data_IF_631399652697
#
_entry.id   IF_631399652697
#
_cell.length_a   1.000
_cell.length_b   1.000
_cell.length_c   1.000
_cell.angle_alpha   90.00
_cell.angle_beta   90.00
_cell.angle_gamma   90.00
#
_symmetry.space_group_name_H-M   'P 1'
#
loop_
_entity.id
_entity.type
_entity.pdbx_description
1 polymer ?
#
# COMPACT_ATOMS: atom_id res chain seq x y z
N UNK A 1 56.07 29.31 -27.49
CA UNK A 1 56.79 28.56 -29.04
C UNK A 1 56.63 26.71 -27.48
N UNK A 2 54.85 26.02 -27.49
CA UNK A 2 55.40 24.98 -28.84
C UNK A 2 55.84 23.38 -27.84
N UNK A 3 54.86 22.48 -27.14
CA UNK A 3 54.06 21.46 -28.19
C UNK A 3 53.00 20.96 -27.49
N UNK A 4 52.05 20.86 -28.35
CA UNK A 4 51.13 20.69 -28.84
C UNK A 4 51.43 19.12 -29.44
N UNK A 5 50.84 17.76 -28.95
CA UNK A 5 49.62 17.33 -29.46
C UNK A 5 49.59 15.51 -28.82
N UNK A 6 48.47 14.98 -29.30
CA UNK A 6 47.28 15.08 -29.78
C UNK A 6 46.24 14.62 -28.55
N UNK A 7 45.13 14.99 -29.45
CA UNK A 7 43.54 14.25 -28.62
C UNK A 7 43.31 13.67 -29.56
N UNK A 8 42.76 12.35 -28.86
CA UNK A 8 41.99 10.88 -29.55
C UNK A 8 40.33 11.08 -29.11
N UNK A 9 39.97 11.97 -30.16
CA UNK A 9 38.52 12.20 -30.25
C UNK A 9 37.78 10.19 -30.55
N UNK A 10 37.15 10.06 -29.33
CA UNK A 10 36.23 8.89 -29.28
C UNK A 10 34.83 9.79 -29.20
N UNK A 11 33.60 9.74 -30.53
CA UNK A 11 31.80 10.10 -30.47
C UNK A 11 31.21 9.01 -29.31
N UNK A 12 30.63 9.56 -28.23
CA UNK A 12 29.37 9.33 -27.67
C UNK A 12 28.51 10.17 -27.84
N UNK A 13 27.52 10.40 -29.23
CA UNK A 13 26.50 11.17 -29.63
C UNK A 13 25.34 11.43 -28.07
N UNK A 14 25.42 12.53 -27.60
CA UNK A 14 24.23 13.36 -27.31
C UNK A 14 22.79 12.48 -26.60
N UNK A 15 22.96 12.00 -25.37
CA UNK A 15 21.45 11.80 -25.21
C UNK A 15 21.50 12.43 -23.57
N UNK A 16 21.72 13.80 -23.67
CA UNK A 16 21.55 14.07 -22.13
C UNK A 16 20.11 14.55 -21.93
N UNK A 17 19.22 13.66 -20.93
CA UNK A 17 18.26 13.90 -21.07
C UNK A 17 18.51 14.96 -19.75
N UNK A 18 17.82 16.09 -19.74
CA UNK A 18 18.44 16.80 -18.37
C UNK A 18 18.01 16.24 -16.82
N UNK A 19 19.12 15.16 -16.46
CA UNK A 19 19.11 14.53 -14.83
C UNK A 19 19.78 16.22 -14.00
N UNK A 20 18.69 17.08 -13.84
CA UNK A 20 19.05 17.78 -12.23
C UNK A 20 19.35 17.41 -11.22
N UNK A 21 20.43 16.51 -10.96
CA UNK A 21 20.77 15.91 -9.52
C UNK A 21 21.34 17.63 -8.41
N UNK A 22 20.11 17.81 -7.70
CA UNK A 22 20.36 18.82 -7.10
C UNK A 22 21.30 18.47 -5.77
N UNK A 23 22.39 18.69 -6.04
CA UNK A 23 23.37 19.06 -4.70
C UNK A 23 23.18 20.14 -4.20
N UNK A 24 22.27 20.02 -2.95
CA UNK A 24 22.04 21.45 -2.51
C UNK A 24 22.81 21.85 -1.35
N UNK A 25 23.16 23.28 -1.72
CA UNK A 25 24.09 24.20 -0.63
C UNK A 25 23.27 24.21 -0.10
N UNK A 26 24.17 24.39 1.67
CA UNK A 26 23.27 24.51 3.32
C UNK A 26 23.26 26.22 2.99
N UNK A 27 21.74 26.67 2.36
CA UNK A 27 21.45 27.54 3.09
C UNK A 27 19.99 27.37 2.98
N UNK A 28 18.96 28.44 4.13
CA UNK A 28 17.79 28.34 4.51
C UNK A 28 16.65 28.11 4.20
N UNK A 29 16.45 26.53 3.21
CA UNK A 29 15.36 26.37 2.27
C UNK A 29 14.35 25.33 3.26
N UNK A 30 13.25 26.75 3.46
CA UNK A 30 12.14 26.20 3.44
C UNK A 30 11.17 24.81 2.70
N UNK A 31 11.22 24.09 3.73
CA UNK A 31 10.80 22.53 3.03
C UNK A 31 9.46 23.01 2.18
N UNK A 32 8.79 22.96 1.33
CA UNK A 32 7.47 23.00 0.51
C UNK A 32 6.82 21.93 0.34
N UNK A 33 5.76 21.80 0.88
CA UNK A 33 4.76 21.09 0.89
C UNK A 33 3.24 20.77 -0.08
N UNK A 34 3.68 19.87 -0.67
CA UNK A 34 2.33 19.80 -1.70
C UNK A 34 1.09 18.74 -0.74
N UNK A 35 -0.28 19.49 -0.94
CA UNK A 35 -1.42 18.78 -0.73
C UNK A 35 -2.09 18.41 -1.49
N UNK A 36 -2.41 17.31 -1.41
CA UNK A 36 -3.91 16.10 -2.12
C UNK A 36 -4.66 15.63 -1.71
N UNK A 37 -5.70 15.73 -1.69
CA UNK A 37 -6.70 14.89 -0.41
C UNK A 37 -8.12 14.28 -1.35
N UNK A 38 -8.27 13.58 -1.34
CA UNK A 38 -9.54 12.88 -1.44
C UNK A 38 -11.13 13.55 -1.53
N UNK A 39 -12.27 13.59 -1.93
CA UNK A 39 -13.43 14.61 -2.17
C UNK A 39 -14.36 14.50 -1.52
N UNK A 40 -14.14 13.19 -0.21
CA UNK A 40 -15.11 13.13 0.75
C UNK A 40 -15.05 13.71 1.58
N UNK A 41 -16.27 14.19 2.01
CA UNK A 41 -16.67 14.88 3.60
C UNK A 41 -15.34 14.58 4.58
N UNK A 42 -14.94 13.50 5.28
CA UNK A 42 -14.13 13.17 6.16
C UNK A 42 -12.69 14.02 6.25
N UNK A 43 -11.93 13.38 4.29
CA UNK A 43 -10.59 13.84 4.29
C UNK A 43 -10.88 15.04 3.66
N UNK A 44 -11.74 15.74 3.51
CA UNK A 44 -11.89 17.14 2.87
C UNK A 44 -11.30 17.62 4.37
N UNK A 45 -12.26 17.61 5.20
CA UNK A 45 -12.10 18.23 6.65
C UNK A 45 -10.82 17.77 7.16
N UNK A 46 -9.99 16.48 7.25
CA UNK A 46 -8.62 16.26 7.40
C UNK A 46 -7.66 17.31 6.49
N UNK A 47 -8.06 17.71 5.50
CA UNK A 47 -7.12 18.35 4.61
C UNK A 47 -7.48 19.79 4.71
N UNK A 48 -8.26 20.51 5.55
CA UNK A 48 -8.71 21.47 5.93
C UNK A 48 -7.78 21.88 7.17
N UNK A 49 -7.69 20.78 8.28
CA UNK A 49 -6.63 20.65 9.02
C UNK A 49 -5.63 20.69 9.11
N UNK A 50 -5.10 19.62 7.90
CA UNK A 50 -3.44 19.59 7.42
C UNK A 50 -2.99 20.91 6.66
N UNK A 51 -3.27 21.64 5.92
CA UNK A 51 -3.60 22.97 5.65
C UNK A 51 -3.46 24.15 6.55
N UNK A 52 -3.92 24.15 7.89
CA UNK A 52 -4.39 25.19 8.86
C UNK A 52 -3.17 24.87 9.61
N UNK A 53 -2.63 23.59 9.95
CA UNK A 53 -1.30 22.90 10.58
C UNK A 53 -0.14 23.84 9.65
N UNK A 54 0.07 23.59 8.50
CA UNK A 54 0.57 24.19 7.60
C UNK A 54 1.17 25.92 7.69
N UNK A 55 0.08 26.48 7.62
CA UNK A 55 0.01 28.37 8.03
C UNK A 55 0.22 28.34 9.28
N UNK A 56 -0.14 27.56 10.16
CA UNK A 56 0.28 28.05 11.49
C UNK A 56 1.78 28.08 12.08
N UNK A 57 2.26 27.28 11.04
CA UNK A 57 4.03 26.71 11.11
C UNK A 57 4.85 27.50 9.74
N UNK A 58 4.00 28.27 9.44
CA UNK A 58 4.90 29.27 8.26
C UNK A 58 5.21 28.37 6.91
N UNK A 59 4.71 27.54 6.98
CA UNK A 59 4.74 26.59 5.81
C UNK A 59 5.29 27.17 4.67
N UNK A 60 5.92 26.97 3.57
CA UNK A 60 5.30 27.06 2.09
C UNK A 60 4.83 25.95 1.57
N UNK A 61 3.45 25.93 0.98
CA UNK A 61 2.77 24.88 0.59
C UNK A 61 1.90 25.23 -1.01
N UNK A 62 1.23 24.15 -1.48
CA UNK A 62 0.73 24.07 -2.50
C UNK A 62 -0.51 23.15 -2.54
N UNK A 63 -1.48 23.38 -2.90
CA UNK A 63 -2.78 22.51 -3.25
C UNK A 63 -3.26 22.05 -4.35
N UNK A 64 -3.91 20.52 -4.56
CA UNK A 64 -4.44 20.71 -5.78
C UNK A 64 -5.47 21.31 -6.36
N UNK A 65 -5.22 21.57 -7.84
CA UNK A 65 -6.75 22.29 -8.48
C UNK A 65 -8.01 21.62 -7.79
N UNK A 66 -8.10 20.34 -7.91
CA UNK A 66 -9.55 19.94 -7.32
C UNK A 66 -9.68 20.13 -5.68
N UNK A 67 -8.79 19.81 -4.75
CA UNK A 67 -8.65 20.43 -3.79
C UNK A 67 -9.08 22.32 -3.21
N UNK A 68 -8.01 22.88 -4.32
CA UNK A 68 -8.54 24.39 -4.12
C UNK A 68 -9.83 25.41 -4.90
N UNK A 69 -10.35 24.72 -5.65
CA UNK A 69 -12.04 24.90 -5.76
C UNK A 69 -13.00 24.62 -4.31
N UNK A 70 -12.40 23.54 -3.80
CA UNK A 70 -13.30 23.03 -2.59
C UNK A 70 -12.45 24.46 -1.16
N UNK A 71 -11.74 24.64 -0.74
CA UNK A 71 -10.83 25.27 0.12
C UNK A 71 -10.87 26.60 -0.15
N UNK A 72 -11.11 27.30 -1.38
CA UNK A 72 -11.29 28.67 -1.48
C UNK A 72 -10.29 30.02 -1.15
N UNK A 73 -10.03 30.68 -1.61
CA UNK A 73 -8.75 31.15 -1.58
C UNK A 73 -7.42 30.93 -1.40
N UNK A 74 -6.85 29.52 -1.77
CA UNK A 74 -5.49 29.05 -2.41
C UNK A 74 -5.77 28.78 -3.79
N UNK A 75 -4.61 28.95 -4.26
CA UNK A 75 -4.48 28.86 -5.49
C UNK A 75 -4.09 26.98 -6.06
N UNK A 76 -4.58 26.56 -6.83
CA UNK A 76 -4.52 25.17 -7.11
C UNK A 76 -3.21 24.95 -8.46
N UNK A 77 -2.70 24.34 -7.83
CA UNK A 77 -1.69 23.28 -9.20
C UNK A 77 -1.62 22.30 -9.39
N UNK A 78 -1.75 21.63 -10.85
CA UNK A 78 -2.03 20.55 -11.43
C UNK A 78 -1.02 19.76 -10.93
N UNK A 79 -1.51 18.59 -10.13
CA UNK A 79 -0.03 17.33 -9.57
C UNK A 79 0.84 16.88 -10.34
N UNK A 80 0.84 16.75 -11.65
CA UNK A 80 1.86 16.83 -12.50
C UNK A 80 3.19 18.04 -12.50
N UNK A 81 2.53 18.61 -12.26
CA UNK A 81 3.22 20.71 -12.43
C UNK A 81 3.58 20.58 -10.90
N UNK A 82 3.51 20.16 -9.83
CA UNK A 82 3.82 20.43 -8.75
C UNK A 82 5.15 20.09 -8.18
N UNK A 83 6.17 21.43 -7.73
CA UNK A 83 7.75 21.37 -7.23
C UNK A 83 7.29 21.87 -5.99
N UNK A 84 7.59 20.56 -5.46
CA UNK A 84 7.10 20.06 -4.20
C UNK A 84 8.46 19.41 -3.46
N UNK A 85 9.00 19.64 -2.15
CA UNK A 85 9.81 18.94 -1.60
C UNK A 85 9.62 17.75 -0.80
N UNK A 86 8.25 17.66 -0.84
CA UNK A 86 6.93 16.62 0.21
C UNK A 86 5.93 16.90 -0.36
N UNK A 87 5.55 15.74 -0.76
CA UNK A 87 3.61 15.53 -1.62
C UNK A 87 3.47 14.71 -0.33
N UNK A 88 1.95 15.28 0.13
CA UNK A 88 0.95 14.99 1.27
C UNK A 88 -0.16 14.27 0.77
N UNK A 89 -0.62 13.06 0.82
CA UNK A 89 -1.49 12.54 0.02
C UNK A 89 -2.84 12.43 1.23
N UNK A 90 -3.96 12.13 1.27
CA UNK A 90 -4.61 12.89 2.31
C UNK A 90 -5.78 11.83 1.70
N UNK A 91 -6.14 10.18 2.12
CA UNK A 91 -6.92 9.80 2.28
C UNK A 91 -6.46 8.10 2.37
N UNK A 92 -7.16 7.00 1.18
CA UNK A 92 -7.17 5.62 1.65
C UNK A 92 -6.44 4.97 0.75
N UNK A 93 -5.56 3.60 0.81
CA UNK A 93 -4.82 3.50 -0.30
C UNK A 93 -5.17 2.98 -1.62
N UNK A 94 -6.68 3.09 -1.91
CA UNK A 94 -7.09 3.07 -3.00
C UNK A 94 -6.56 4.60 -3.62
N UNK A 95 -7.25 5.64 -3.20
CA UNK A 95 -6.66 6.74 -3.42
C UNK A 95 -5.26 7.16 -3.73
N UNK A 96 -4.37 6.71 -2.76
CA UNK A 96 -2.64 7.14 -2.91
C UNK A 96 -2.45 6.36 -4.40
N UNK A 97 -2.71 4.89 -4.50
CA UNK A 97 -2.87 4.04 -5.52
C UNK A 97 -3.09 5.03 -7.07
N UNK A 98 -4.04 5.24 -7.12
CA UNK A 98 -4.86 6.62 -8.13
C UNK A 98 -3.65 7.68 -8.07
N UNK A 99 -3.46 8.63 -7.04
CA UNK A 99 -2.28 9.16 -7.24
C UNK A 99 -1.14 9.38 -7.64
N UNK A 100 -0.76 8.13 -7.39
CA UNK A 100 0.83 7.78 -8.25
C UNK A 100 0.30 7.08 -9.10
N UNK A 101 -0.40 6.76 -9.54
CA UNK A 101 -0.88 6.67 -11.43
C UNK A 101 -0.81 8.05 -12.18
N UNK A 102 -1.75 8.96 -11.08
CA UNK A 102 -1.61 10.54 -12.28
C UNK A 102 -0.40 10.81 -12.17
N UNK A 103 0.61 10.93 -10.91
CA UNK A 103 1.80 11.49 -10.94
C UNK A 103 2.84 11.09 -12.30
N UNK A 104 2.87 9.76 -12.40
CA UNK A 104 3.80 8.59 -13.40
C UNK A 104 5.34 8.55 -12.67
N UNK A 105 5.98 8.95 -13.43
CA UNK A 105 7.49 8.85 -12.74
C UNK A 105 7.58 10.46 -12.23
N UNK A 106 8.04 9.80 -10.80
CA UNK A 106 8.34 10.86 -9.72
C UNK A 106 9.23 10.47 -8.95
N UNK A 107 9.95 11.36 -8.24
CA UNK A 107 11.03 11.12 -7.30
C UNK A 107 10.45 11.98 -6.06
N UNK A 108 9.09 12.37 -5.98
CA UNK A 108 9.05 13.26 -5.03
C UNK A 108 8.64 12.12 -3.65
N UNK A 109 8.97 12.22 -2.33
CA UNK A 109 8.96 11.72 -1.65
C UNK A 109 7.31 12.40 -1.19
N UNK A 110 6.32 11.29 -0.88
CA UNK A 110 5.08 11.34 -0.54
C UNK A 110 4.73 10.76 0.88
N UNK A 111 4.01 11.74 1.81
CA UNK A 111 3.68 11.38 2.89
C UNK A 111 2.30 11.01 2.96
N UNK A 112 1.78 9.45 3.16
CA UNK A 112 0.62 9.13 3.19
C UNK A 112 -0.25 9.34 4.76
N UNK A 113 -1.20 9.73 4.34
CA UNK A 113 -2.14 10.73 5.54
C UNK A 113 -3.13 9.80 5.97
N UNK A 114 -3.53 8.90 6.84
CA UNK A 114 -4.70 8.29 6.97
C UNK A 114 -5.87 9.40 7.45
N UNK A 115 -6.73 8.66 6.16
CA UNK A 115 -8.16 9.93 6.80
C UNK A 115 -8.80 9.03 7.87
N UNK A 116 -10.10 10.07 9.03
CA UNK A 116 -10.48 9.25 9.99
C UNK A 116 -11.53 8.18 9.09
N UNK A 117 -11.23 6.52 9.73
CA UNK A 117 -12.69 5.71 9.43
C UNK A 117 -12.22 4.60 8.51
N UNK A 118 -10.68 4.98 7.52
CA UNK A 118 -10.58 4.44 6.30
C UNK A 118 -9.41 3.22 7.10
N UNK A 119 -9.59 2.21 7.00
CA UNK A 119 -9.14 1.17 7.32
C UNK A 119 -7.07 1.27 5.95
N UNK A 120 -6.11 0.93 6.62
CA UNK A 120 -5.49 1.84 5.37
C UNK A 120 -3.94 0.55 5.76
N UNK A 121 -3.68 0.22 4.82
CA UNK A 121 -2.18 -0.87 5.09
C UNK A 121 -0.85 0.20 4.61
N UNK A 122 -0.95 1.40 3.55
CA UNK A 122 0.26 2.13 3.21
C UNK A 122 0.59 2.90 4.21
N UNK A 123 -0.35 3.01 5.16
CA UNK A 123 -0.66 4.61 5.99
C UNK A 123 -0.06 4.42 7.11
N UNK A 124 1.28 5.07 8.10
CA UNK A 124 1.78 4.76 9.33
C UNK A 124 0.74 6.08 10.09
N UNK A 125 0.75 7.20 9.53
CA UNK A 125 0.11 8.32 10.42
C UNK A 125 -0.80 8.78 9.55
N UNK A 126 -2.03 9.17 10.91
CA UNK A 126 -3.43 9.77 10.18
C UNK A 126 -3.31 11.28 10.04
N UNK A 127 -4.13 12.14 9.72
CA UNK A 127 -3.76 13.63 9.06
C UNK A 127 -4.27 14.52 9.95
N UNK A 128 -4.82 13.75 11.58
CA UNK A 128 -5.31 14.40 12.96
C UNK A 128 -3.84 14.32 13.22
N UNK A 129 -2.63 13.89 13.22
CA UNK A 129 -1.65 14.23 14.28
C UNK A 129 -0.55 14.62 12.88
N UNK A 130 -0.67 15.22 12.23
CA UNK A 130 0.53 15.99 11.75
C UNK A 130 0.68 17.12 12.34
N UNK A 131 0.00 17.65 13.15
CA UNK A 131 0.56 18.80 13.66
C UNK A 131 1.94 18.22 15.07
N UNK A 132 1.85 16.57 15.57
CA UNK A 132 2.93 15.83 16.20
C UNK A 132 4.11 16.01 15.38
N UNK A 133 4.19 16.11 14.14
CA UNK A 133 5.22 15.80 12.98
C UNK A 133 5.57 16.59 11.81
N UNK A 134 5.33 17.34 12.34
CA UNK A 134 5.00 18.90 11.27
C UNK A 134 6.44 19.37 11.88
N UNK A 135 7.51 19.37 13.23
CA UNK A 135 8.68 19.72 12.86
C UNK A 135 9.62 18.69 12.33
N UNK A 136 9.14 18.13 12.23
CA UNK A 136 10.42 16.87 11.82
C UNK A 136 9.69 16.61 10.46
N UNK A 137 9.18 16.72 10.02
CA UNK A 137 9.07 16.86 8.33
C UNK A 137 9.37 18.40 8.24
N UNK A 138 9.76 19.38 8.44
CA UNK A 138 10.32 20.58 8.62
C UNK A 138 11.63 20.61 8.31
N UNK A 139 12.16 20.03 9.26
CA UNK A 139 13.32 19.83 9.59
C UNK A 139 13.99 18.41 8.86
N UNK A 140 13.25 17.77 8.17
CA UNK A 140 14.07 16.33 7.30
C UNK A 140 14.60 15.30 8.20
N UNK A 141 13.86 15.39 9.63
CA UNK A 141 13.95 14.26 10.43
C UNK A 141 13.16 12.79 10.06
N UNK A 142 13.01 12.27 9.05
CA UNK A 142 12.50 10.98 8.43
C UNK A 142 13.23 10.83 7.31
N UNK A 143 12.90 9.44 6.67
CA UNK A 143 13.95 8.38 6.22
C UNK A 143 12.83 8.08 4.79
N UNK A 144 13.65 8.37 3.63
CA UNK A 144 13.38 7.95 2.13
C UNK A 144 12.99 6.21 2.51
N UNK A 145 11.17 5.63 2.59
CA UNK A 145 11.28 4.04 2.81
C UNK A 145 11.08 4.28 0.74
N UNK A 146 12.07 3.15 0.26
CA UNK A 146 11.54 2.70 -1.25
C UNK A 146 10.78 2.11 -1.43
N UNK A 147 9.79 2.18 -1.98
CA UNK A 147 9.02 1.00 -2.98
C UNK A 147 8.70 0.88 -4.07
N UNK A 148 9.44 -0.33 -4.54
CA UNK A 148 9.76 -0.86 -6.26
C UNK A 148 8.39 -0.95 -6.66
N UNK A 149 8.43 -0.47 -7.87
CA UNK A 149 7.41 -0.23 -9.04
C UNK A 149 7.76 -0.95 -10.43
N UNK A 150 6.64 -1.47 -11.24
CA UNK A 150 6.77 -2.16 -12.28
C UNK A 150 5.85 -1.00 -13.07
N UNK A 151 6.67 -1.81 -14.86
CA UNK A 151 5.87 -0.24 -16.05
C UNK A 151 5.69 -2.00 -16.57
N UNK A 152 5.01 -1.75 -17.36
CA UNK A 152 4.27 -2.81 -18.90
C UNK A 152 3.94 -1.93 -19.55
N UNK A 153 4.41 -2.60 -20.88
CA UNK A 153 4.26 -1.55 -22.05
C UNK A 153 3.12 -3.41 -22.81
N UNK A 154 2.36 -2.42 -23.20
CA UNK A 154 0.86 -3.33 -23.92
C UNK A 154 0.63 -2.40 -24.90
N UNK A 155 0.47 -3.51 -26.03
CA UNK A 155 0.18 -2.71 -27.68
C UNK A 155 1.18 -1.90 -28.13
N UNK A 156 2.38 -1.77 -27.50
CA UNK A 156 3.87 -0.66 -28.03
C UNK A 156 3.12 0.45 -27.43
N UNK A 157 2.53 0.31 -26.00
CA UNK A 157 2.18 1.63 -25.12
C UNK A 157 2.67 1.48 -24.00
N UNK A 158 3.33 2.23 -23.16
CA UNK A 158 3.97 2.07 -21.79
C UNK A 158 3.12 2.70 -20.80
N UNK A 159 2.92 1.53 -19.78
CA UNK A 159 2.17 1.90 -18.54
C UNK A 159 2.49 3.51 -17.72
N UNK A 160 1.32 3.85 -16.68
CA UNK A 160 2.40 4.72 -15.47
C UNK A 160 2.94 3.30 -14.94
N UNK A 161 4.27 3.89 -14.01
CA UNK A 161 4.62 2.77 -12.88
C UNK A 161 3.59 2.45 -11.82
N UNK A 162 3.33 1.12 -11.70
CA UNK A 162 2.27 0.46 -10.88
C UNK A 162 3.53 0.24 -9.54
N UNK A 163 2.29 0.44 -8.62
CA UNK A 163 3.12 0.07 -7.26
C UNK A 163 2.83 -1.28 -6.46
N UNK A 164 1.53 -1.97 -7.14
CA UNK A 164 1.18 -3.27 -6.72
C UNK A 164 1.45 -3.96 -7.40
N UNK A 165 0.64 -4.18 -8.72
CA UNK A 165 0.67 -5.08 -9.25
C UNK A 165 0.20 -5.12 -11.01
N UNK A 166 0.30 -5.86 -12.30
CA UNK A 166 -0.47 -6.15 -12.96
C UNK A 166 -0.87 -7.39 -13.05
N UNK A 167 -2.39 -7.40 -13.64
CA UNK A 167 -2.75 -8.82 -13.34
C UNK A 167 -3.09 -8.82 -15.00
N UNK A 168 -3.37 -9.76 -15.63
CA UNK A 168 -3.58 -10.18 -17.10
C UNK A 168 -4.91 -11.13 -16.72
N UNK A 169 -5.87 -10.82 -17.51
CA UNK A 169 -7.25 -11.87 -17.00
C UNK A 169 -7.92 -11.68 -18.85
N UNK A 170 -8.91 -12.77 -18.27
CA UNK A 170 -10.25 -12.82 -19.48
C UNK A 170 -11.00 -12.14 -18.75
N UNK A 171 -11.88 -11.00 -20.06
CA UNK A 171 -12.29 -9.98 -19.30
C UNK A 171 -13.93 -10.75 -18.86
N UNK A 172 -14.33 -11.73 -19.28
CA UNK A 172 -15.05 -12.25 -18.59
C UNK A 172 -14.85 -13.48 -17.47
N UNK A 173 -15.33 -13.36 -16.17
CA UNK A 173 -14.84 -14.26 -15.40
C UNK A 173 -14.74 -16.04 -15.79
N UNK A 174 -14.58 -16.53 -14.81
CA UNK A 174 -14.38 -18.15 -15.44
C UNK A 174 -14.28 -18.63 -16.86
N UNK A 175 -12.91 -17.55 -17.52
CA UNK A 175 -12.90 -18.34 -18.83
C UNK A 175 -11.06 -17.85 -18.75
N UNK A 176 -10.87 -19.00 -19.29
CA UNK A 176 -9.33 -19.07 -19.11
C UNK A 176 -9.04 -18.45 -20.64
N UNK A 177 -7.24 -17.81 -20.09
CA UNK A 177 -6.31 -17.49 -20.85
C UNK A 177 -5.37 -18.25 -21.08
N UNK A 178 -4.62 -18.82 -22.47
CA UNK A 178 -3.85 -19.32 -22.73
C UNK A 178 -2.80 -18.03 -22.72
N UNK A 179 -1.57 -18.74 -22.67
CA UNK A 179 0.22 -17.75 -22.46
C UNK A 179 0.92 -18.60 -22.39
N UNK A 180 2.12 -17.94 -22.91
CA UNK A 180 3.16 -17.97 -23.17
C UNK A 180 4.19 -17.17 -21.89
N UNK A 181 4.85 -18.03 -20.92
CA UNK A 181 5.94 -16.67 -19.76
C UNK A 181 7.31 -17.13 -20.27
N UNK A 182 7.83 -15.61 -20.57
CA UNK A 182 9.76 -16.07 -21.05
C UNK A 182 10.06 -14.82 -20.01
N UNK A 183 11.38 -15.48 -19.35
CA UNK A 183 12.12 -14.76 -18.40
C UNK A 183 13.66 -14.04 -19.45
N UNK A 184 13.91 -13.04 -19.43
CA UNK A 184 15.11 -12.87 -20.47
C UNK A 184 14.99 -13.44 -21.67
N UNK A 185 14.28 -13.14 -22.97
CA UNK A 185 13.84 -14.32 -23.83
C UNK A 185 13.66 -15.67 -23.82
N UNK A 186 14.16 -16.41 -22.20
CA UNK A 186 14.10 -17.54 -22.31
C UNK A 186 13.04 -18.76 -22.01
N UNK A 187 11.97 -19.15 -22.94
CA UNK A 187 10.89 -19.88 -22.17
C UNK A 187 11.10 -20.70 -21.12
N UNK A 188 10.24 -20.00 -20.32
CA UNK A 188 10.00 -20.39 -18.69
C UNK A 188 9.05 -21.21 -18.55
N UNK A 189 7.74 -20.97 -19.05
CA UNK A 189 6.55 -22.06 -19.27
C UNK A 189 5.47 -21.59 -20.36
N UNK A 190 4.16 -22.43 -20.50
CA UNK A 190 3.22 -22.47 -20.91
C UNK A 190 2.18 -22.53 -20.05
N UNK A 191 0.98 -21.78 -19.67
CA UNK A 191 0.14 -22.43 -19.20
C UNK A 191 -1.14 -21.91 -19.41
N UNK A 192 -2.59 -22.41 -18.91
CA UNK A 192 -3.47 -22.11 -18.64
C UNK A 192 -4.34 -21.85 -17.80
N UNK A 193 -4.99 -20.53 -17.50
CA UNK A 193 -5.29 -20.01 -16.40
C UNK A 193 -6.43 -19.30 -16.40
N UNK A 194 -7.12 -18.37 -15.45
CA UNK A 194 -8.09 -17.45 -15.41
C UNK A 194 -7.27 -16.31 -15.28
N UNK A 195 -6.22 -15.96 -15.02
CA UNK A 195 -5.13 -15.13 -15.08
C UNK A 195 -3.83 -14.84 -14.55
N UNK A 196 -3.05 -14.32 -14.67
CA UNK A 196 -1.71 -14.05 -14.27
C UNK A 196 -1.58 -12.43 -14.05
N UNK A 197 -0.89 -12.60 -12.54
CA UNK A 197 -0.76 -11.48 -11.93
C UNK A 197 1.14 -11.63 -11.97
N UNK A 198 1.40 -10.11 -12.25
CA UNK A 198 3.02 -9.81 -11.57
C UNK A 198 3.10 -8.72 -10.46
N UNK A 199 3.25 -9.14 -9.78
CA UNK A 199 3.56 -8.60 -8.19
C UNK A 199 4.90 -7.92 -7.54
N UNK A 200 5.12 -6.26 -7.42
CA UNK A 200 5.69 -5.99 -6.33
C UNK A 200 5.92 -6.49 -5.36
N UNK A 201 7.40 -6.21 -4.37
CA UNK A 201 7.05 -6.97 -3.51
C UNK A 201 5.38 -6.16 -2.19
N UNK A 202 5.55 -4.60 -2.57
CA UNK A 202 4.25 -3.85 -2.22
C UNK A 202 2.64 -4.11 -2.89
N UNK A 203 2.81 -5.17 -3.56
CA UNK A 203 1.67 -5.98 -4.10
C UNK A 203 1.17 -7.41 -3.53
N UNK A 204 2.60 -7.66 -2.63
CA UNK A 204 2.43 -8.98 -2.25
C UNK A 204 1.47 -9.32 -1.44
N UNK A 205 1.14 -7.78 -0.40
CA UNK A 205 0.05 -8.12 0.61
C UNK A 205 -1.31 -7.58 -0.06
N UNK A 206 -1.16 -7.37 -1.70
CA UNK A 206 -2.59 -6.88 -2.12
C UNK A 206 -3.42 -8.14 -3.25
N UNK A 207 -3.74 -7.96 -4.08
CA UNK A 207 -4.36 -9.01 -4.47
C UNK A 207 -3.51 -10.69 -4.92
N UNK A 208 -2.00 -10.41 -4.87
CA UNK A 208 -1.04 -11.41 -4.75
C UNK A 208 -1.37 -12.36 -3.82
N UNK A 209 -1.35 -11.83 -2.72
CA UNK A 209 -1.86 -12.44 -1.29
C UNK A 209 -3.10 -13.37 -1.49
N UNK A 210 -4.00 -12.78 -1.83
CA UNK A 210 -5.74 -13.08 -2.35
C UNK A 210 -5.58 -14.60 -3.62
N UNK A 211 -4.32 -14.70 -3.77
CA UNK A 211 -4.42 -15.73 -5.18
C UNK A 211 -3.34 -16.36 -4.44
N UNK A 212 -2.66 -16.71 -3.37
CA UNK A 212 -1.81 -17.63 -2.88
C UNK A 212 -0.66 -17.18 -2.74
N UNK A 213 -0.29 -16.03 -3.61
CA UNK A 213 1.17 -15.78 -3.72
C UNK A 213 1.66 -15.31 -2.28
N UNK A 214 3.09 -15.72 -2.08
CA UNK A 214 3.81 -15.32 -1.35
C UNK A 214 4.02 -13.66 -0.43
N UNK A 215 3.84 -13.64 1.17
CA UNK A 215 3.97 -12.08 1.54
C UNK A 215 5.79 -11.77 1.50
N UNK A 216 5.83 -10.57 0.75
CA UNK A 216 6.91 -10.10 0.10
C UNK A 216 7.70 -8.35 1.40
N UNK A 217 8.92 -8.85 1.60
CA UNK A 217 9.06 -7.49 2.85
C UNK A 217 9.45 -6.27 1.42
N UNK A 218 8.75 -5.44 1.76
CA UNK A 218 8.97 -4.13 0.47
C UNK A 218 10.40 -3.75 0.08
N UNK A 219 11.34 -3.61 1.04
CA UNK A 219 12.69 -3.38 0.49
C UNK A 219 13.65 -4.44 0.05
N UNK A 220 12.45 -5.76 -0.99
CA UNK A 220 13.34 -6.48 -1.80
C UNK A 220 13.31 -6.23 -2.68
N UNK A 221 14.75 -7.12 -3.47
CA UNK A 221 14.61 -6.61 -4.96
C UNK A 221 14.11 -7.15 -5.69
N UNK A 222 12.94 -7.30 -5.78
CA UNK A 222 12.72 -8.83 -6.19
C UNK A 222 10.99 -8.59 -6.75
N UNK A 223 10.36 -9.31 -8.06
CA UNK A 223 9.04 -9.53 -8.17
C UNK A 223 8.52 -10.50 -8.37
N UNK A 224 7.35 -10.99 -8.03
CA UNK A 224 6.50 -12.20 -8.14
C UNK A 224 5.48 -12.34 -9.09
N UNK A 225 5.65 -13.87 -9.52
CA UNK A 225 4.56 -14.26 -10.75
C UNK A 225 3.41 -14.92 -9.98
N UNK A 226 2.52 -14.90 -10.33
CA UNK A 226 1.34 -15.86 -9.69
C UNK A 226 0.16 -16.06 -10.88
N UNK A 227 -0.13 -17.71 -11.07
CA UNK A 227 -0.61 -17.58 -11.54
C UNK A 227 -1.71 -17.77 -11.13
N UNK A 228 -3.37 -17.35 -11.92
CA UNK A 228 -4.60 -17.20 -11.21
C UNK A 228 -5.14 -18.62 -11.38
N UNK A 229 -5.46 -19.70 -10.49
CA UNK A 229 -6.41 -20.86 -10.42
C UNK A 229 -5.73 -21.74 -12.23
N UNK A 230 -4.96 -21.50 -12.45
CA UNK A 230 -4.03 -22.81 -13.23
C UNK A 230 -3.97 -23.83 -13.36
N UNK A 231 -4.81 -24.52 -14.58
CA UNK A 231 -5.20 -25.67 -14.96
C UNK A 231 -4.13 -27.05 -14.58
N UNK A 232 -3.11 -26.38 -14.59
CA UNK A 232 -1.44 -26.98 -13.99
C UNK A 232 -1.95 -27.06 -12.61
N UNK A 233 -2.31 -27.81 -11.92
CA UNK A 233 -2.00 -27.90 -10.29
C UNK A 233 -0.31 -27.83 -9.52
N UNK A 234 0.75 -28.00 -10.52
CA UNK A 234 1.88 -27.89 -10.23
C UNK A 234 2.03 -26.96 -10.24
N UNK A 235 2.05 -25.70 -10.78
CA UNK A 235 2.11 -24.30 -11.12
C UNK A 235 2.11 -23.52 -9.54
N UNK A 236 3.01 -22.85 -9.55
CA UNK A 236 3.86 -22.39 -8.11
C UNK A 236 3.35 -20.78 -8.23
N UNK A 237 3.20 -19.89 -7.62
CA UNK A 237 4.24 -18.54 -7.34
C UNK A 237 5.70 -18.37 -7.71
N UNK A 238 6.46 -17.71 -8.33
CA UNK A 238 7.81 -17.90 -8.53
C UNK A 238 8.14 -16.50 -7.87
N UNK A 239 9.22 -16.03 -7.16
CA UNK A 239 10.03 -15.10 -6.99
C UNK A 239 11.05 -15.10 -7.95
N UNK A 240 11.48 -14.06 -8.34
CA UNK A 240 12.45 -13.49 -9.48
C UNK A 240 13.10 -11.94 -8.94
N UNK A 241 14.86 -11.71 -8.99
CA UNK A 241 15.01 -10.81 -9.47
C UNK A 241 14.48 -9.77 -10.23
N UNK A 242 14.52 -8.30 -9.58
CA UNK A 242 13.29 -7.63 -10.07
C UNK A 242 14.50 -6.59 -11.64
N UNK A 243 16.10 -7.10 -11.70
CA UNK A 243 16.24 -6.92 -12.89
C UNK A 243 16.04 -7.53 -13.75
N UNK A 244 15.40 -8.69 -14.13
CA UNK A 244 14.89 -9.17 -15.15
C UNK A 244 13.82 -8.83 -16.16
N UNK A 245 13.57 -9.65 -16.88
CA UNK A 245 12.54 -9.01 -18.30
C UNK A 245 11.92 -10.25 -18.19
N UNK A 246 10.51 -9.65 -17.87
CA UNK A 246 9.50 -10.67 -17.88
C UNK A 246 8.19 -10.30 -19.27
N UNK A 247 8.34 -11.66 -20.30
CA UNK A 247 7.52 -11.46 -21.43
C UNK A 247 6.03 -12.59 -21.24
N UNK A 248 5.35 -12.22 -21.62
CA UNK A 248 4.14 -13.00 -21.64
C UNK A 248 3.22 -12.80 -23.14
N UNK A 249 3.84 -13.65 -23.69
CA UNK A 249 3.08 -13.95 -25.46
C UNK A 249 2.05 -15.19 -25.03
N UNK A 250 1.70 -15.27 -26.94
CA UNK A 250 1.02 -16.32 -27.28
C UNK A 250 -0.56 -16.37 -26.48
N UNK A 251 -0.92 -14.85 -26.00
CA UNK A 251 -2.17 -14.73 -25.24
C UNK A 251 -3.51 -15.36 -26.07
N UNK A 252 -4.04 -15.84 -25.68
CA UNK A 252 -5.36 -16.18 -26.35
C UNK A 252 -6.51 -16.55 -25.50
N UNK A 253 -7.96 -16.19 -25.94
CA UNK A 253 -8.91 -16.63 -25.00
C UNK A 253 -10.22 -16.76 -26.00
N UNK A 254 -11.33 -17.22 -25.44
CA UNK A 254 -12.93 -17.25 -26.22
C UNK A 254 -13.57 -15.55 -26.19
N UNK A 255 -13.02 -14.83 -25.18
CA UNK A 255 -13.33 -13.38 -24.66
C UNK A 255 -11.95 -12.70 -25.04
N UNK A 256 -12.34 -11.12 -24.84
CA UNK A 256 -10.94 -10.48 -24.68
C UNK A 256 -10.22 -10.29 -23.59
N UNK A 257 -9.40 -10.04 -24.01
CA UNK A 257 -7.98 -9.96 -22.74
C UNK A 257 -8.15 -8.52 -22.24
N UNK A 258 -8.17 -8.48 -20.86
CA UNK A 258 -7.71 -7.45 -20.36
C UNK A 258 -6.77 -7.13 -19.58
N UNK A 259 -5.54 -6.56 -19.21
CA UNK A 259 -4.62 -5.92 -18.14
C UNK A 259 -5.33 -4.94 -16.93
N UNK A 260 -5.03 -5.56 -16.20
CA UNK A 260 -5.64 -4.66 -14.51
C UNK A 260 -4.28 -3.85 -13.87
N UNK A 261 -4.13 -2.69 -13.73
CA UNK A 261 -3.38 -2.46 -13.42
C UNK A 261 -3.11 -1.57 -11.81
N UNK A 262 -3.09 -1.91 -11.03
CA UNK A 262 -3.35 -2.02 -9.70
C UNK A 262 -4.62 -1.47 -9.25
N UNK A 263 -5.42 -2.79 -9.90
CA UNK A 263 -6.60 -2.58 -10.22
C UNK A 263 -7.32 -1.75 -10.00
N UNK A 264 -6.76 -0.50 -10.74
CA UNK A 264 -7.81 0.88 -10.87
C UNK A 264 -7.67 1.00 -12.27
N UNK A 265 -7.09 0.78 -13.33
CA UNK A 265 -7.13 0.75 -14.78
C UNK A 265 -7.06 -0.76 -15.49
N UNK A 266 -8.15 -0.27 -16.28
CA UNK A 266 -8.37 -1.76 -17.29
C UNK A 266 -7.56 -1.14 -19.13
N UNK A 267 -6.78 -2.27 -19.65
CA UNK A 267 -6.71 -2.04 -20.74
C UNK A 267 -6.37 -3.02 -21.59
N UNK A 268 -7.31 -3.36 -22.90
CA UNK A 268 -7.53 -4.16 -23.20
C UNK A 268 -5.75 -4.98 -23.91
N UNK A 269 -5.89 -6.28 -23.97
CA UNK A 269 -4.68 -6.62 -24.53
C UNK A 269 -4.82 -7.25 -26.01
N UNK A 270 -3.55 -7.03 -26.62
CA UNK A 270 -4.13 -7.35 -28.35
C UNK A 270 -3.54 -8.93 -27.95
N UNK A 271 -2.98 -9.50 -29.63
CA UNK A 271 -2.04 -10.84 -29.92
C UNK A 271 -0.78 -10.33 -29.84
N UNK A 272 -0.30 -8.88 -28.93
CA UNK A 272 1.16 -8.32 -29.10
C UNK A 272 1.61 -8.82 -27.63
N UNK A 273 2.79 -9.44 -27.52
CA UNK A 273 3.54 -9.55 -26.16
C UNK A 273 3.18 -8.43 -25.07
N UNK A 274 3.09 -8.84 -24.01
CA UNK A 274 2.87 -8.20 -22.14
C UNK A 274 4.17 -8.08 -22.01
N UNK A 275 5.05 -7.29 -22.24
CA UNK A 275 6.68 -6.49 -21.46
C UNK A 275 6.51 -6.00 -20.25
N UNK A 276 7.00 -7.04 -19.09
CA UNK A 276 6.76 -6.13 -17.76
C UNK A 276 8.54 -5.86 -17.22
N UNK A 277 9.02 -5.00 -16.87
CA UNK A 277 9.97 -4.70 -16.16
C UNK A 277 9.99 -3.64 -15.01
N UNK A 278 11.05 -3.77 -14.24
CA UNK A 278 11.16 -2.70 -13.29
C UNK A 278 11.21 -1.18 -13.76
N UNK A 279 10.67 -0.33 -12.98
CA UNK A 279 10.24 1.12 -13.55
C UNK A 279 11.68 1.58 -12.97
N UNK A 280 11.82 2.79 -13.69
CA UNK A 280 13.27 3.17 -13.70
C UNK A 280 13.37 4.83 -12.25
N UNK A 281 12.32 4.75 -12.01
CA UNK A 281 11.88 5.26 -10.55
C UNK A 281 10.46 5.02 -9.57
N UNK A 282 11.45 4.57 -8.68
CA UNK A 282 10.59 3.43 -7.27
C UNK A 282 9.24 4.51 -6.62
N UNK A 283 8.70 4.34 -5.92
CA UNK A 283 7.78 5.26 -4.97
C UNK A 283 8.38 5.53 -3.73
N UNK A 284 8.85 6.46 -3.49
CA UNK A 284 9.54 7.22 -2.37
C UNK A 284 8.25 7.40 -1.28
N UNK A 285 8.60 6.53 0.41
CA UNK A 285 7.44 7.12 0.95
C UNK A 285 8.20 7.81 2.36
N UNK A 286 7.96 8.49 2.79
CA UNK A 286 7.93 9.76 3.96
C UNK A 286 7.50 8.65 4.99
N UNK A 287 9.04 7.96 5.90
CA UNK A 287 8.91 7.11 6.96
C UNK A 287 9.85 7.70 8.44
N UNK A 288 8.65 7.33 9.41
CA UNK A 288 9.50 8.34 10.75
C UNK A 288 9.86 7.03 11.75
N UNK A 289 10.97 7.40 12.84
CA UNK A 289 11.09 6.71 13.49
C UNK A 289 9.98 5.57 14.28
N UNK A 290 9.95 3.88 14.73
CA UNK A 290 8.71 3.19 14.92
C UNK A 290 8.41 3.76 16.40
N UNK A 291 9.64 3.93 17.27
CA UNK A 291 9.38 5.27 18.56
C UNK A 291 8.05 6.22 18.64
N UNK A 292 8.60 7.38 17.23
CA UNK A 292 8.20 8.21 17.01
C UNK A 292 6.33 8.50 16.56
N UNK A 293 6.09 7.16 15.55
CA UNK A 293 5.27 6.94 15.60
C UNK A 293 3.87 6.34 16.32
N UNK A 294 4.63 5.50 16.94
CA UNK A 294 4.11 4.89 18.46
C UNK A 294 3.41 5.86 19.75
N UNK A 295 4.67 7.11 19.32
CA UNK A 295 4.18 8.08 20.36
C UNK A 295 2.58 8.76 20.00
N UNK A 296 2.55 8.60 18.67
CA UNK A 296 1.85 9.75 18.01
C UNK A 296 0.73 8.43 17.66
N UNK A 297 0.51 7.56 17.74
CA UNK A 297 -0.71 6.91 17.87
C UNK A 297 -1.12 6.33 19.74
N UNK A 298 -0.08 6.56 20.43
CA UNK A 298 -0.03 6.80 21.97
C UNK A 298 -0.87 7.98 21.75
N UNK A 299 -0.98 8.74 21.78
CA UNK A 299 -2.04 10.66 21.55
C UNK A 299 -3.15 9.76 21.14
N UNK A 300 -3.30 9.36 19.91
CA UNK A 300 -4.61 8.86 19.22
C UNK A 300 -5.30 8.03 19.82
N UNK A 301 -4.99 6.92 20.72
CA UNK A 301 -5.59 6.22 21.71
C UNK A 301 -5.30 6.90 23.12
N UNK A 302 -5.61 7.56 23.63
CA UNK A 302 -5.69 9.02 24.40
C UNK A 302 -7.10 9.54 24.32
N UNK A 303 -7.65 9.43 23.22
CA UNK A 303 -8.88 10.04 23.19
C UNK A 303 -10.33 8.83 22.86
N UNK A 304 -9.71 7.63 22.55
CA UNK A 304 -10.50 6.61 22.40
C UNK A 304 -9.74 5.21 22.77
N UNK A 305 -10.03 4.98 24.02
CA UNK A 305 -9.50 3.66 24.76
C UNK A 305 -9.98 2.04 23.67
N UNK A 306 -8.91 1.46 23.14
CA UNK A 306 -9.42 0.43 22.14
C UNK A 306 -9.36 -0.20 22.95
N UNK A 307 -10.15 -1.57 22.74
CA UNK A 307 -10.24 -3.27 23.08
C UNK A 307 -9.26 -3.90 23.58
N UNK A 308 -8.02 -3.52 22.65
CA UNK A 308 -6.97 -4.07 23.35
C UNK A 308 -6.22 -3.35 24.49
N UNK A 309 -6.22 -1.64 25.27
CA UNK A 309 -6.23 -1.09 26.09
C UNK A 309 -6.80 -1.55 27.38
N UNK A 310 -7.75 -2.13 27.15
CA UNK A 310 -8.88 -2.38 28.22
C UNK A 310 -8.56 -4.11 28.69
N UNK A 311 -8.17 -4.51 27.70
CA UNK A 311 -7.71 -6.03 27.73
C UNK A 311 -5.58 -6.04 28.74
N UNK A 312 -5.04 -4.89 27.93
CA UNK A 312 -3.83 -5.02 28.91
C UNK A 312 -4.02 -5.01 30.36
N UNK A 313 -4.87 -4.17 31.68
CA UNK A 313 -5.23 -3.99 32.55
C UNK A 313 -5.68 -4.91 33.37
N UNK A 314 -6.06 -6.57 32.51
CA UNK A 314 -7.42 -7.40 32.73
C UNK A 314 -5.98 -8.36 33.62
N UNK A 315 -7.01 -9.07 34.38
CA UNK A 315 -5.98 -10.28 35.24
C UNK A 315 -5.87 -11.25 33.72
N UNK A 316 -4.22 -12.24 33.94
CA UNK A 316 -3.50 -12.80 32.41
C UNK A 316 -4.71 -13.75 32.14
N UNK A 317 -5.60 -14.68 32.99
CA UNK A 317 -6.64 -15.18 32.69
C UNK A 317 -7.68 -14.96 31.78
N UNK A 318 -8.29 -13.65 31.77
CA UNK A 318 -8.88 -12.93 30.91
C UNK A 318 -8.51 -12.33 29.92
N UNK A 319 -7.06 -12.06 29.80
CA UNK A 319 -6.32 -11.68 28.67
C UNK A 319 -6.35 -12.87 27.59
N UNK A 320 -5.88 -14.35 28.16
CA UNK A 320 -5.89 -15.52 27.42
C UNK A 320 -6.85 -16.02 26.74
N UNK A 321 -8.00 -15.75 27.31
CA UNK A 321 -9.35 -15.79 26.91
C UNK A 321 -10.09 -15.32 26.01
N UNK A 322 -9.85 -13.79 25.62
CA UNK A 322 -9.95 -12.74 24.75
C UNK A 322 -9.03 -12.86 23.55
N UNK A 323 -7.67 -13.62 23.94
CA UNK A 323 -6.68 -13.82 22.73
C UNK A 323 -7.87 -14.81 22.10
N UNK A 324 -7.72 -15.96 23.02
CA UNK A 324 -8.18 -17.27 21.99
C UNK A 324 -9.43 -16.87 21.88
N UNK A 325 -10.63 -15.84 21.79
CA UNK A 325 -11.85 -15.76 21.44
C UNK A 325 -11.57 -14.99 19.98
N UNK A 326 -10.16 -13.78 19.93
CA UNK A 326 -10.32 -13.30 18.77
C UNK A 326 -9.54 -14.37 17.61
N UNK A 327 -8.84 -14.96 18.21
CA UNK A 327 -8.38 -16.07 16.79
C UNK A 327 -8.37 -17.40 16.58
N UNK A 328 -9.63 -17.90 17.34
CA UNK A 328 -10.80 -18.89 17.20
C UNK A 328 -12.08 -18.58 16.74
N UNK A 329 -12.75 -16.75 16.65
CA UNK A 329 -13.83 -16.34 16.76
C UNK A 329 -15.49 -17.02 17.87
N UNK A 330 -16.10 -17.53 17.46
CA UNK A 330 -17.30 -17.86 18.37
C UNK A 330 -17.07 -19.01 18.55
N UNK A 331 -16.49 -18.95 19.61
CA UNK A 331 -16.60 -20.59 20.57
C UNK A 331 -17.40 -20.47 22.01
N UNK A 332 -18.18 -21.61 22.81
CA UNK A 332 -18.73 -21.82 23.63
C UNK A 332 -17.87 -21.84 24.86
N UNK A 333 -18.65 -21.83 26.02
CA UNK A 333 -17.98 -22.02 26.83
C UNK A 333 -16.81 -23.65 27.38
N UNK A 334 -17.42 -24.38 26.84
CA UNK A 334 -16.42 -25.63 26.87
C UNK A 334 -15.20 -25.43 26.10
N UNK A 335 -15.16 -25.18 24.74
CA UNK A 335 -14.43 -25.04 24.27
C UNK A 335 -13.14 -24.17 24.63
N UNK A 336 -13.76 -22.57 24.79
CA UNK A 336 -12.79 -21.93 25.57
C UNK A 336 -12.24 -22.56 26.66
N UNK A 337 -12.59 -23.79 27.39
CA UNK A 337 -12.18 -24.30 28.52
C UNK A 337 -10.82 -25.24 27.89
N UNK A 338 -11.24 -26.06 26.89
CA UNK A 338 -10.00 -27.05 25.86
C UNK A 338 -9.22 -26.03 25.49
N UNK A 339 -9.56 -25.42 24.82
CA UNK A 339 -8.50 -24.08 24.32
C UNK A 339 -7.21 -23.66 25.08
N UNK A 340 -8.28 -23.19 26.10
CA UNK A 340 -7.26 -22.34 27.18
C UNK A 340 -6.37 -23.40 28.25
N UNK A 341 -7.03 -24.45 28.05
CA UNK A 341 -6.62 -25.32 29.25
C UNK A 341 -6.56 -24.78 30.91
N UNK A 342 -7.54 -23.65 30.90
CA UNK A 342 -8.00 -22.93 32.58
C UNK A 342 -8.85 -23.97 33.33
N UNK A 343 -8.81 -24.21 34.27
CA UNK A 343 -10.11 -24.47 35.10
C UNK A 343 -11.85 -23.74 34.38
N UNK A 344 -12.33 -24.55 35.03
CA UNK A 344 -13.93 -24.03 34.52
C UNK A 344 -14.30 -23.09 35.48
N UNK A 345 -13.77 -22.68 36.53
CA UNK A 345 -14.40 -21.29 37.36
C UNK A 345 -13.31 -20.32 37.01
N UNK A 346 -12.36 -20.56 36.29
CA UNK A 346 -11.38 -19.16 36.00
C UNK A 346 -11.63 -19.02 34.82
N UNK A 347 -12.27 -19.97 33.61
CA UNK A 347 -13.38 -19.57 32.64
C UNK A 347 -14.09 -18.27 32.77
N UNK A 348 -15.14 -18.69 33.55
CA UNK A 348 -16.14 -18.42 34.12
C UNK A 348 -15.72 -17.13 34.33
N UNK A 349 -14.80 -17.08 35.82
CA UNK A 349 -15.00 -15.71 35.80
C UNK A 349 -14.22 -14.63 34.92
N UNK A 350 -13.37 -14.83 33.79
CA UNK A 350 -12.50 -14.37 33.00
C UNK A 350 -13.82 -14.21 31.85
N UNK A 351 -14.60 -14.32 31.43
CA UNK A 351 -15.94 -14.40 30.90
C UNK A 351 -16.54 -13.48 31.66
N UNK A 352 -17.07 -13.55 32.76
CA UNK A 352 -17.83 -12.65 33.38
C UNK A 352 -17.58 -10.94 33.25
N UNK A 353 -15.60 -10.85 33.87
CA UNK A 353 -14.95 -9.99 33.39
C UNK A 353 -14.82 -9.33 32.08
N UNK A 354 -14.65 -9.87 30.87
CA UNK A 354 -14.75 -9.32 29.48
C UNK A 354 -15.92 -8.77 29.30
N UNK A 355 -17.06 -9.72 29.81
CA UNK A 355 -18.40 -9.13 29.40
C UNK A 355 -19.20 -7.98 30.30
N UNK A 356 -18.70 -7.86 31.29
CA UNK A 356 -18.23 -6.35 31.95
C UNK A 356 -17.45 -5.04 31.60
N UNK A 357 -16.52 -5.48 30.93
CA UNK A 357 -15.83 -4.19 30.24
C UNK A 357 -16.44 -4.40 28.49
N UNK A 358 -17.32 -4.77 28.41
CA UNK A 358 -18.00 -4.83 26.66
C UNK A 358 -16.84 -5.62 25.64
N UNK A 359 -16.13 -5.84 26.11
CA UNK A 359 -14.99 -6.67 25.61
C UNK A 359 -15.52 -8.24 24.47
N UNK A 360 -16.19 -8.96 24.89
CA UNK A 360 -17.52 -10.08 24.50
C UNK A 360 -18.54 -9.83 24.56
N UNK A 361 -19.41 -10.57 23.48
CA UNK A 361 -20.82 -11.17 23.56
C UNK A 361 -21.35 -11.88 23.82
N UNK A 362 -22.40 -12.33 24.38
CA UNK A 362 -22.56 -13.90 24.37
C UNK A 362 -23.82 -13.84 23.61
N UNK A 363 -24.17 -14.82 22.57
CA UNK A 363 -25.21 -15.08 21.73
C UNK A 363 -25.49 -16.43 21.58
N UNK A 364 -26.90 -17.16 21.50
CA UNK A 364 -27.39 -18.32 21.83
C UNK A 364 -26.56 -19.05 20.51
N UNK A 365 -26.03 -20.33 20.51
CA UNK A 365 -26.40 -21.33 20.01
C UNK A 365 -27.61 -21.45 19.04
N UNK A 366 -27.19 -21.01 18.05
CA UNK A 366 -28.16 -22.12 16.92
C UNK A 366 -28.71 -23.55 16.82
N UNK A 367 -27.25 -24.22 17.07
CA UNK A 367 -27.73 -25.56 17.18
C UNK A 367 -27.76 -26.45 18.45
N UNK A 368 -27.46 -25.80 20.08
CA UNK A 368 -27.64 -25.97 20.90
C UNK A 368 -28.62 -24.73 21.89
N UNK A 369 -29.80 -24.43 21.66
CA UNK A 369 -30.29 -23.44 22.63
C UNK A 369 -29.80 -23.39 24.04
N UNK A 370 -29.29 -24.05 25.08
CA UNK A 370 -28.85 -24.05 26.11
C UNK A 370 -27.23 -23.53 26.13
N UNK A 371 -26.72 -23.58 25.22
CA UNK A 371 -26.00 -22.64 24.71
C UNK A 371 -25.23 -21.99 24.53
N UNK A 372 -24.50 -20.75 25.18
CA UNK A 372 -23.93 -19.79 24.34
C UNK A 372 -22.62 -19.46 23.87
N UNK A 373 -22.47 -18.66 22.92
CA UNK A 373 -21.41 -18.74 22.57
C UNK A 373 -20.98 -16.70 22.24
N UNK A 374 -19.59 -17.05 23.05
CA UNK A 374 -19.01 -16.05 23.19
C UNK A 374 -17.98 -15.70 21.83
N UNK A 375 -18.12 -14.46 21.54
CA UNK A 375 -17.24 -13.93 20.96
C UNK A 375 -16.64 -12.34 20.76
N UNK A 376 -15.74 -11.64 20.54
CA UNK A 376 -15.28 -10.61 20.70
C UNK A 376 -16.42 -9.30 19.93
N UNK A 377 -16.60 -8.45 20.38
CA UNK A 377 -17.25 -7.36 20.08
C UNK A 377 -16.73 -6.29 19.21
N UNK A 378 -16.98 -6.17 18.17
CA UNK A 378 -16.31 -5.38 17.07
C UNK A 378 -16.77 -4.20 17.27
N UNK A 379 -16.17 -3.41 18.18
CA UNK A 379 -16.83 -1.96 18.37
C UNK A 379 -16.55 -1.02 16.20
N UNK A 380 -17.87 -0.81 15.78
CA UNK A 380 -17.63 -0.34 14.28
C UNK A 380 -16.92 1.19 14.44
#
# INVERSE_FOLDING_TARGET
MRQLLPICQCHLSAVCTSLRIRVKKEEDHKTRVGVVSGMEASMLEDARYVVDILKKNGTEFVVEDKLSETLKGIDGVSLRKMDVDVLTIIGSDKFLLKKLLELGQTEIPILPLASKGQPDFLFEISATNIDGIIGDLLESNWKKEEHRRLVAEISGKETPPLLNDIGIFARRSATLIRYSLLIDDEHFWKDGSDGLIVATPTGSTAYSLSVGGPVILASSPVFSIIPVNSVNPARRPIVLSDDLKVEIKDLTSSVAIEAVLDGQIRRKVDNHPVRIRRSDTSAMFVKFSEERVDALRGKLLRKTETAEDVAHELPPSAKLVFKVLEYQGQLSQKEIIEETMLPPRTVRYALSLLMSEGLITKKLSLRDSRQGLYHVTNKA
#
